data_IF_034286522419
#
_entry.id   IF_034286522419
#
_cell.length_a   1.000
_cell.length_b   1.000
_cell.length_c   1.000
_cell.angle_alpha   90.00
_cell.angle_beta   90.00
_cell.angle_gamma   90.00
#
_symmetry.space_group_name_H-M   'P 1'
#
loop_
_entity.id
_entity.type
_entity.pdbx_description
1 polymer ?
#
# COMPACT_ATOMS: atom_id res chain seq x y z
N UNK A 1 -0.01 9.06 -12.53
CA UNK A 1 0.69 8.28 -10.90
C UNK A 1 2.06 7.52 -10.99
N UNK A 2 2.87 7.34 -9.72
CA UNK A 2 3.92 6.89 -9.94
C UNK A 2 3.88 5.41 -10.43
N UNK A 3 2.85 4.91 -9.58
CA UNK A 3 2.25 3.33 -10.37
C UNK A 3 3.21 2.33 -9.20
N UNK A 4 4.15 2.64 -8.43
CA UNK A 4 5.11 1.92 -7.80
C UNK A 4 5.27 2.78 -6.21
N UNK A 5 4.83 3.43 -5.73
CA UNK A 5 5.37 4.38 -4.58
C UNK A 5 5.09 3.59 -3.11
N UNK A 6 6.18 2.53 -3.13
CA UNK A 6 6.79 2.00 -1.56
C UNK A 6 7.75 2.67 -1.57
N UNK A 7 8.32 2.35 -0.18
CA UNK A 7 9.11 3.03 0.48
C UNK A 7 10.69 3.02 0.06
N UNK A 8 10.95 2.09 -0.62
CA UNK A 8 12.18 1.59 -1.53
C UNK A 8 12.40 2.52 -2.50
N UNK A 9 11.36 2.92 -3.07
CA UNK A 9 11.18 3.85 -4.07
C UNK A 9 10.94 5.40 -3.72
N UNK A 10 11.04 6.30 -2.16
CA UNK A 10 11.43 6.53 -1.74
C UNK A 10 12.60 7.14 -0.82
N UNK A 11 13.53 8.38 -1.27
CA UNK A 11 14.95 8.29 -0.95
C UNK A 11 14.71 9.55 0.23
N UNK A 12 14.81 9.85 1.50
CA UNK A 12 15.18 10.92 2.31
C UNK A 12 16.78 11.25 1.75
N UNK A 13 16.81 12.84 1.76
CA UNK A 13 17.83 13.66 1.12
C UNK A 13 18.24 14.04 2.97
N UNK A 14 19.39 14.85 2.97
CA UNK A 14 20.16 14.98 4.00
C UNK A 14 19.48 16.88 4.44
N UNK A 15 18.34 17.07 4.11
CA UNK A 15 17.44 18.30 4.02
C UNK A 15 16.00 18.04 4.32
N UNK A 16 16.09 16.61 5.34
CA UNK A 16 15.05 16.26 5.55
C UNK A 16 13.58 16.15 4.26
N UNK A 17 14.41 16.37 3.03
CA UNK A 17 13.03 16.24 1.63
C UNK A 17 12.85 15.08 1.35
N UNK A 18 12.07 14.48 0.71
CA UNK A 18 11.88 12.80 0.29
C UNK A 18 11.87 13.17 -1.10
N UNK A 19 12.85 12.20 -1.89
CA UNK A 19 12.96 12.43 -3.29
C UNK A 19 11.69 10.97 -4.47
N UNK A 20 10.94 10.79 -4.62
CA UNK A 20 10.07 9.54 -5.14
C UNK A 20 11.09 9.04 -6.31
N UNK A 21 11.38 7.69 -6.58
CA UNK A 21 12.19 7.60 -7.77
C UNK A 21 11.63 6.67 -8.71
N UNK A 22 12.17 5.82 -9.57
CA UNK A 22 11.71 4.72 -10.24
C UNK A 22 9.93 4.86 -11.10
N UNK A 23 9.89 6.02 -11.45
CA UNK A 23 7.98 6.38 -11.83
C UNK A 23 7.40 5.41 -13.33
N UNK A 24 6.59 4.61 -12.61
CA UNK A 24 5.93 3.68 -14.42
C UNK A 24 5.02 4.33 -15.38
N UNK A 25 4.62 5.88 -14.57
CA UNK A 25 3.84 6.66 -15.15
C UNK A 25 2.36 6.35 -16.00
N UNK A 26 1.57 6.13 -14.68
CA UNK A 26 0.50 4.93 -15.61
C UNK A 26 -0.63 6.32 -14.77
N UNK A 27 -1.64 6.41 -16.26
CA UNK A 27 -2.93 7.17 -15.61
C UNK A 27 -3.58 5.86 -15.24
N UNK A 28 -4.62 6.75 -14.48
CA UNK A 28 -5.65 5.69 -13.62
C UNK A 28 -6.45 6.52 -12.35
N UNK A 29 -6.81 5.63 -11.23
CA UNK A 29 -7.70 6.53 -10.33
C UNK A 29 -6.63 7.01 -9.35
N UNK A 30 -6.63 7.85 -8.89
CA UNK A 30 -6.05 8.47 -7.81
C UNK A 30 -5.84 7.82 -6.45
N UNK A 31 -6.48 7.08 -6.03
CA UNK A 31 -6.66 6.54 -4.78
C UNK A 31 -5.88 4.76 -4.77
N UNK A 32 -5.48 4.51 -6.37
CA UNK A 32 -4.91 3.46 -6.28
C UNK A 32 -3.51 3.75 -6.11
N UNK A 33 -2.87 4.59 -6.09
CA UNK A 33 -1.04 5.32 -5.44
C UNK A 33 -1.20 4.82 -4.19
N UNK A 34 -1.97 4.81 -3.25
CA UNK A 34 -1.56 4.74 -1.94
C UNK A 34 -1.13 3.20 -1.89
N UNK A 35 -2.17 1.82 -2.43
CA UNK A 35 -2.12 0.98 -2.03
C UNK A 35 -0.63 0.92 -2.05
N UNK A 36 0.47 0.99 -2.41
CA UNK A 36 2.13 0.04 -1.99
C UNK A 36 2.46 0.90 -0.83
N UNK A 37 2.05 2.07 -0.65
CA UNK A 37 2.32 2.20 0.94
C UNK A 37 1.47 2.02 2.17
N UNK A 38 0.35 1.86 1.60
CA UNK A 38 -0.89 0.78 2.92
C UNK A 38 -0.23 -0.30 2.64
N UNK A 39 0.04 -1.73 2.02
CA UNK A 39 0.50 -3.08 2.41
C UNK A 39 1.81 -3.16 3.24
N UNK A 40 2.52 -2.09 2.67
CA UNK A 40 4.26 -2.03 2.65
C UNK A 40 4.74 -1.70 3.97
N UNK A 41 5.82 -1.66 4.94
CA UNK A 41 6.79 -3.05 4.10
C UNK A 41 6.34 -4.66 4.73
N UNK A 42 6.44 -5.64 4.23
CA UNK A 42 5.94 -7.05 4.37
C UNK A 42 7.50 -7.48 4.53
N UNK A 43 7.69 -8.34 5.57
CA UNK A 43 6.43 -8.78 6.38
C UNK A 43 6.16 -8.04 7.53
N UNK A 44 6.80 -6.99 7.80
CA UNK A 44 7.15 -6.38 9.07
C UNK A 44 5.56 -5.37 9.33
N UNK A 45 5.23 -5.67 8.28
CA UNK A 45 3.43 -5.03 8.73
C UNK A 45 2.90 -5.72 9.48
N UNK A 46 2.89 -7.00 9.21
CA UNK A 46 2.01 -8.48 9.85
C UNK A 46 2.73 -8.50 10.86
N UNK A 47 4.04 -8.27 11.09
CA UNK A 47 5.23 -8.60 12.95
C UNK A 47 4.21 -7.81 14.00
N UNK A 48 3.79 -7.02 13.40
CA UNK A 48 3.02 -5.60 14.32
C UNK A 48 1.90 -6.25 15.28
N UNK A 49 2.26 -5.91 16.66
CA UNK A 49 1.28 -6.33 17.14
C UNK A 49 -0.34 -6.57 17.39
N UNK A 50 -0.73 -5.57 16.72
CA UNK A 50 -2.14 -5.14 15.63
C UNK A 50 -2.00 -4.76 14.46
N UNK A 51 -1.51 -5.59 13.35
CA UNK A 51 -1.69 -5.05 12.05
C UNK A 51 -2.91 -4.75 11.44
N UNK A 52 -4.51 -4.96 12.44
CA UNK A 52 -5.28 -4.01 11.92
C UNK A 52 -5.58 -2.88 12.23
N UNK A 53 -5.25 -2.74 13.32
CA UNK A 53 -5.28 -1.02 14.07
C UNK A 53 -4.24 0.01 13.47
N UNK A 54 -2.77 -1.11 13.03
CA UNK A 54 -1.84 -0.20 12.04
C UNK A 54 -2.49 0.26 10.44
N UNK A 55 -3.02 -1.00 10.23
CA UNK A 55 -3.88 -0.46 8.60
C UNK A 55 -4.73 0.46 9.00
N UNK A 56 -5.98 0.42 9.77
CA UNK A 56 -6.77 1.69 10.16
C UNK A 56 -6.20 2.92 10.28
N UNK A 57 -5.06 3.07 11.23
CA UNK A 57 -3.96 4.00 11.18
C UNK A 57 -3.63 4.85 9.77
N UNK A 58 -3.38 3.94 8.78
CA UNK A 58 -2.69 4.21 7.77
C UNK A 58 -3.72 5.13 6.58
N UNK A 59 -4.93 4.23 6.73
CA UNK A 59 -6.45 4.66 5.88
C UNK A 59 -6.63 6.08 6.40
N UNK A 60 -6.81 6.22 7.52
CA UNK A 60 -6.80 7.58 8.71
C UNK A 60 -5.99 8.71 8.28
N UNK A 61 -5.07 8.41 7.88
CA UNK A 61 -3.90 9.08 7.83
C UNK A 61 -4.12 9.79 6.16
N UNK A 62 -4.30 8.78 5.35
CA UNK A 62 -4.59 9.19 4.27
C UNK A 62 -5.72 10.02 3.50
N UNK A 63 -6.70 9.31 4.20
CA UNK A 63 -8.14 10.13 4.26
C UNK A 63 -8.14 11.49 4.17
N UNK A 64 -7.07 11.61 5.56
CA UNK A 64 -6.89 13.04 6.39
C UNK A 64 -6.31 14.40 5.52
N UNK A 65 -4.95 13.83 4.76
CA UNK A 65 -4.08 14.34 4.13
C UNK A 65 -4.16 14.56 2.84
N UNK A 66 -4.57 13.31 2.20
CA UNK A 66 -5.68 13.73 0.74
C UNK A 66 -6.76 14.09 0.52
N UNK A 67 -7.78 14.05 1.47
CA UNK A 67 -8.72 14.32 1.04
C UNK A 67 -9.91 13.47 0.34
N UNK A 68 -9.50 12.20 0.11
CA UNK A 68 -9.60 11.15 -0.29
C UNK A 68 -10.81 10.36 0.31
N UNK A 69 -12.05 9.76 -0.72
CA UNK A 69 -13.07 8.96 0.17
C UNK A 69 -12.79 7.74 0.59
N UNK A 70 -13.46 7.26 1.89
CA UNK A 70 -12.13 6.12 2.45
C UNK A 70 -12.53 5.01 2.03
N UNK A 71 -13.86 4.78 1.41
CA UNK A 71 -14.26 3.64 0.89
C UNK A 71 -13.46 3.16 -0.52
N UNK A 72 -13.16 4.65 -0.71
CA UNK A 72 -12.19 4.27 -2.52
C UNK A 72 -10.60 3.92 -1.83
N UNK A 73 -10.42 4.23 -0.91
CA UNK A 73 -8.74 4.48 -0.57
C UNK A 73 -8.67 2.94 -0.05
N UNK A 74 -10.01 2.30 0.83
CA UNK A 74 -9.54 0.73 0.63
C UNK A 74 -9.92 -0.47 -0.04
N UNK A 75 -10.79 0.09 -1.19
CA UNK A 75 -11.49 -1.05 -2.20
C UNK A 75 -10.17 -1.04 -3.15
N UNK A 76 -9.38 0.06 -3.44
CA UNK A 76 -8.45 0.05 -4.33
C UNK A 76 -7.28 -0.42 -3.82
N UNK A 77 -6.54 -0.04 -2.17
CA UNK A 77 -6.09 -0.64 -1.22
C UNK A 77 -5.73 -2.22 -1.53
N UNK A 78 -7.33 -2.68 -1.07
CA UNK A 78 -7.69 -3.87 -1.57
C UNK A 78 -7.40 -4.74 -2.59
N UNK A 79 -7.80 -4.04 -4.10
CA UNK A 79 -7.45 -4.24 -5.19
C UNK A 79 -5.87 -4.45 -5.51
N UNK A 80 -5.28 -3.52 -4.87
CA UNK A 80 -4.02 -3.66 -5.13
C UNK A 80 -2.80 -4.87 -4.44
N UNK A 81 -3.39 -5.02 -3.11
CA UNK A 81 -3.03 -6.44 -2.23
C UNK A 81 -3.28 -7.55 -2.60
N UNK A 82 -4.23 -7.74 -3.69
CA UNK A 82 -4.77 -8.87 -4.87
C UNK A 82 -3.85 -9.01 -5.27
N UNK A 83 -3.95 -7.67 -6.24
CA UNK A 83 -2.83 -7.49 -7.25
C UNK A 83 -1.32 -8.18 -6.93
N UNK A 84 -0.88 -7.76 -6.03
CA UNK A 84 0.37 -8.29 -5.27
C UNK A 84 0.72 -9.47 -4.94
N UNK A 85 -0.33 -10.71 -4.70
CA UNK A 85 -0.35 -11.79 -4.01
C UNK A 85 -0.40 -12.44 -5.62
N UNK A 86 -0.98 -12.04 -6.83
CA UNK A 86 -0.48 -12.23 -8.14
C UNK A 86 0.86 -12.28 -8.26
N UNK A 87 1.11 -11.45 -8.17
CA UNK A 87 2.41 -11.08 -8.50
C UNK A 87 3.81 -12.00 -7.70
N UNK A 88 3.31 -11.56 -6.44
CA UNK A 88 4.26 -12.73 -5.90
C UNK A 88 4.44 -14.26 -6.44
N UNK A 89 3.27 -14.75 -7.10
CA UNK A 89 2.87 -16.01 -7.63
C UNK A 89 3.20 -16.14 -9.22
N UNK A 90 3.22 -15.42 -10.13
CA UNK A 90 3.90 -15.02 -11.27
C UNK A 90 5.29 -15.03 -11.06
N UNK A 91 6.13 -14.53 -10.07
CA UNK A 91 7.47 -13.92 -9.49
C UNK A 91 8.42 -15.38 -9.22
N UNK A 92 7.39 -16.25 -8.62
CA UNK A 92 7.81 -17.36 -7.88
C UNK A 92 8.24 -16.95 -6.24
N UNK A 93 7.92 -15.96 -6.08
CA UNK A 93 8.41 -15.23 -4.22
C UNK A 93 7.06 -15.66 -3.61
N UNK A 94 7.87 -15.80 -2.38
CA UNK A 94 6.77 -16.73 -1.48
C UNK A 94 5.82 -15.66 -0.49
N UNK A 95 4.90 -14.55 -1.37
CA UNK A 95 4.61 -13.52 -0.44
C UNK A 95 2.98 -13.55 -0.68
N UNK A 96 2.52 -14.42 -1.87
CA UNK A 96 1.18 -13.91 -1.80
C UNK A 96 0.36 -14.43 -0.79
N UNK A 97 0.63 -15.77 0.57
CA UNK A 97 -0.62 -15.31 1.39
C UNK A 97 -0.48 -14.11 2.48
N UNK A 98 0.82 -13.84 2.73
CA UNK A 98 1.07 -12.60 2.56
C UNK A 98 0.55 -11.53 2.42
N UNK A 99 0.35 -10.96 1.33
CA UNK A 99 -0.64 -9.99 0.37
C UNK A 99 -2.14 -10.42 0.68
N UNK A 100 -2.39 -11.70 0.39
CA UNK A 100 -3.68 -12.32 0.77
C UNK A 100 -4.01 -11.66 2.09
N UNK A 101 -3.70 -11.96 3.20
CA UNK A 101 -4.00 -11.48 4.81
C UNK A 101 -3.96 -10.29 4.50
N UNK A 102 -3.29 -9.68 3.83
CA UNK A 102 -3.29 -7.59 4.13
C UNK A 102 -4.71 -7.33 3.46
N UNK A 103 -4.65 -8.08 2.32
CA UNK A 103 -6.61 -7.75 1.54
C UNK A 103 -7.79 -7.95 2.59
N UNK A 104 -7.56 -9.46 3.24
CA UNK A 104 -8.11 -9.53 4.07
C UNK A 104 -8.38 -8.66 5.20
N UNK A 105 -7.20 -7.75 5.31
CA UNK A 105 -7.18 -6.88 6.92
C UNK A 105 -8.19 -5.58 6.28
N UNK A 106 -8.28 -5.30 5.15
CA UNK A 106 -8.44 -4.21 4.25
C UNK A 106 -10.08 -3.83 3.95
N UNK A 107 -10.45 -5.89 3.70
CA UNK A 107 -12.02 -6.10 3.37
C UNK A 107 -12.49 -5.65 4.41
N UNK A 108 -11.99 -6.25 5.95
CA UNK A 108 -12.94 -6.16 7.33
C UNK A 108 -12.88 -4.34 7.68
N UNK A 109 -12.28 -3.64 6.75
CA UNK A 109 -12.71 -1.84 7.21
C UNK A 109 -13.74 -1.60 6.47
N UNK A 110 -14.32 -2.09 5.36
CA UNK A 110 -15.26 -1.60 4.48
C UNK A 110 -16.58 -1.38 5.24
#
# INVERSE_FOLDING_TARGET
>A
MHGDLHHDNVFSTEQRSYLAIDPKGVLGEPCYEVGAFLRNPLPALLEKENPRALMQSRVDMVVDHLGFDRQRVIGWGFSQAVLSAIWCDEDGVSCADMAVVVAGILKDLL
#
